data_IF_758210414328
#
_entry.id   IF_758210414328
#
_cell.length_a   1.000
_cell.length_b   1.000
_cell.length_c   1.000
_cell.angle_alpha   90.00
_cell.angle_beta   90.00
_cell.angle_gamma   90.00
#
_symmetry.space_group_name_H-M   'P 1'
#
loop_
_entity.id
_entity.type
_entity.pdbx_description
1 polymer ?
#
# COMPACT_ATOMS: atom_id res chain seq x y z
N UNK A 1 4.87 -4.59 28.95
CA UNK A 1 5.01 -4.59 27.46
C UNK A 1 4.51 -5.47 26.98
N UNK A 2 3.26 -6.17 27.43
CA UNK A 2 2.81 -7.37 26.41
C UNK A 2 1.42 -6.45 25.70
N UNK A 3 1.09 -5.69 25.73
CA UNK A 3 0.44 -4.85 25.16
C UNK A 3 0.63 -3.50 24.37
N UNK A 4 1.95 -3.34 24.92
CA UNK A 4 2.92 -2.32 24.02
C UNK A 4 2.85 -2.61 22.97
N UNK A 5 3.52 -3.66 22.57
CA UNK A 5 3.43 -4.26 20.87
C UNK A 5 2.34 -4.41 19.94
N UNK A 6 1.21 -4.58 20.37
CA UNK A 6 0.19 -4.55 19.32
C UNK A 6 -0.32 -3.73 19.54
N UNK A 7 -0.38 -2.85 20.26
CA UNK A 7 -0.75 -1.11 19.86
C UNK A 7 0.32 -0.34 19.04
N UNK A 8 1.89 -0.31 19.23
CA UNK A 8 2.51 0.09 18.21
C UNK A 8 2.44 -0.52 16.54
N UNK A 9 1.77 -2.13 16.73
CA UNK A 9 1.56 -3.00 15.45
C UNK A 9 0.49 -2.05 15.28
N UNK A 10 -0.84 -1.90 15.43
CA UNK A 10 -2.05 -1.26 14.81
C UNK A 10 -1.72 0.39 14.24
N UNK A 11 -0.96 1.07 15.36
CA UNK A 11 -0.74 2.42 14.87
C UNK A 11 0.28 2.63 13.61
N UNK A 12 1.05 1.43 13.68
CA UNK A 12 1.87 1.47 12.36
C UNK A 12 1.21 0.60 10.97
N UNK A 13 0.54 0.09 11.14
CA UNK A 13 -0.28 -0.55 9.47
C UNK A 13 -1.88 0.92 9.60
N UNK A 14 -2.25 1.67 10.72
CA UNK A 14 -2.76 2.45 10.23
C UNK A 14 -2.13 3.76 9.52
N UNK A 15 -1.09 3.86 10.20
CA UNK A 15 -0.09 4.77 9.45
C UNK A 15 -0.10 4.02 7.74
N UNK A 16 0.65 2.98 7.76
CA UNK A 16 0.71 2.53 6.58
C UNK A 16 -0.65 2.38 5.29
N UNK A 17 -2.03 2.51 5.59
CA UNK A 17 -2.75 2.61 4.90
C UNK A 17 -3.61 3.54 4.68
N UNK A 18 -3.02 5.14 5.71
CA UNK A 18 -3.18 6.44 5.31
C UNK A 18 -2.43 6.47 4.48
N UNK A 19 -1.14 6.72 4.56
CA UNK A 19 -0.20 7.27 3.27
C UNK A 19 -0.85 6.26 1.93
N UNK A 20 -1.02 4.89 2.06
CA UNK A 20 -1.40 4.32 0.67
C UNK A 20 -2.22 5.14 0.08
N UNK A 21 -3.10 5.47 1.19
CA UNK A 21 -4.28 6.11 0.59
C UNK A 21 -3.57 7.41 0.13
N UNK A 22 -3.44 8.40 0.55
CA UNK A 22 -3.12 9.86 0.26
C UNK A 22 -1.52 10.09 -0.64
N UNK A 23 -0.98 9.06 -0.78
CA UNK A 23 -0.18 9.21 -1.54
C UNK A 23 -0.43 8.31 -3.01
N UNK A 24 -0.55 7.54 -2.66
CA UNK A 24 -1.46 6.35 -3.88
C UNK A 24 -2.20 6.48 -4.52
N UNK A 25 -3.53 6.21 -3.81
CA UNK A 25 -4.51 5.94 -4.46
C UNK A 25 -5.05 7.10 -4.80
N UNK A 26 -5.32 7.96 -3.88
CA UNK A 26 -5.77 9.80 -4.28
C UNK A 26 -5.49 10.48 -5.42
N UNK A 27 -4.03 9.83 -6.01
CA UNK A 27 -3.15 10.48 -6.82
C UNK A 27 -2.80 9.51 -8.29
N UNK A 28 -3.53 8.33 -8.00
CA UNK A 28 -3.87 7.85 -9.63
C UNK A 28 -5.33 8.39 -10.12
N UNK A 29 -4.54 7.87 -11.73
CA UNK A 29 -5.41 8.53 -12.56
C UNK A 29 -6.64 7.65 -13.18
N UNK A 30 -7.28 6.97 -11.94
CA UNK A 30 -8.00 6.32 -12.29
C UNK A 30 -10.00 6.75 -12.23
N UNK A 31 -10.42 6.19 -12.56
CA UNK A 31 -12.28 6.06 -12.09
C UNK A 31 -12.12 6.28 -10.76
N UNK A 32 -13.61 7.63 -10.76
CA UNK A 32 -13.75 7.48 -9.05
C UNK A 32 -14.40 6.08 -8.67
N UNK A 33 -15.17 5.48 -8.71
CA UNK A 33 -15.52 3.75 -9.04
C UNK A 33 -14.37 2.98 -8.47
N UNK A 34 -13.15 3.08 -9.33
CA UNK A 34 -12.17 2.13 -9.08
C UNK A 34 -11.73 2.87 -8.21
N UNK A 35 -11.41 4.20 -7.61
CA UNK A 35 -10.24 4.75 -6.25
C UNK A 35 -11.46 4.54 -5.05
N UNK A 36 -12.88 4.29 -5.04
CA UNK A 36 -14.24 3.75 -3.71
C UNK A 36 -13.56 2.27 -3.68
N UNK A 37 -13.11 1.67 -4.81
CA UNK A 37 -13.38 0.48 -4.37
C UNK A 37 -12.23 0.02 -3.63
N UNK A 38 -10.92 0.78 -4.20
CA UNK A 38 -9.60 0.81 -3.19
C UNK A 38 -9.28 1.45 -2.48
N UNK A 39 -10.53 2.42 -1.57
CA UNK A 39 -10.68 3.08 -0.30
C UNK A 39 -11.42 1.94 0.40
N UNK A 40 -12.09 1.61 -0.30
CA UNK A 40 -13.09 0.11 0.61
C UNK A 40 -11.72 -1.20 1.18
N UNK A 41 -11.23 -1.23 0.21
CA UNK A 41 -10.18 -2.44 0.33
C UNK A 41 -9.53 -2.23 1.61
N UNK A 42 -8.72 -0.84 1.60
CA UNK A 42 -8.00 -0.55 2.83
C UNK A 42 -8.50 -0.66 3.34
N UNK A 43 -10.19 0.10 4.20
CA UNK A 43 -10.64 -0.10 5.13
C UNK A 43 -10.80 -0.99 5.58
N UNK A 44 -11.41 -2.31 4.55
CA UNK A 44 -11.65 -3.57 5.12
C UNK A 44 -10.77 -4.71 5.68
N UNK A 45 -9.26 -4.26 4.89
CA UNK A 45 -7.46 -4.46 5.25
C UNK A 45 -7.29 -4.47 7.00
N UNK A 46 -7.60 -2.65 6.83
CA UNK A 46 -7.49 -2.16 8.68
C UNK A 46 -8.00 -3.43 9.68
N UNK A 47 -9.27 -3.69 9.00
CA UNK A 47 -10.47 -4.90 10.14
C UNK A 47 -10.08 -6.11 10.35
N UNK A 48 -9.29 -6.54 9.16
CA UNK A 48 -8.27 -8.07 8.91
C UNK A 48 -6.98 -7.82 9.91
N UNK A 49 -6.90 -6.86 9.71
CA UNK A 49 -5.52 -6.72 10.66
C UNK A 49 -5.66 -6.48 12.30
N UNK A 50 -6.77 -5.90 12.85
CA UNK A 50 -7.36 -5.84 13.94
C UNK A 50 -7.78 -7.01 14.59
N UNK A 51 -8.62 -7.81 13.61
CA UNK A 51 -9.12 -9.20 13.63
C UNK A 51 -7.98 -10.33 13.80
N UNK A 52 -6.82 -10.24 13.46
CA UNK A 52 -5.64 -10.65 13.81
C UNK A 52 -5.01 -10.44 14.79
N UNK A 53 -4.94 -9.25 15.24
CA UNK A 53 -4.52 -8.98 16.67
C UNK A 53 -5.35 -9.52 17.93
N UNK A 54 -6.40 -8.97 17.48
CA UNK A 54 -7.09 -10.19 18.84
C UNK A 54 -6.93 -11.53 18.37
N UNK A 55 -7.18 -12.63 17.50
CA UNK A 55 -7.12 -13.72 17.65
C UNK A 55 -5.75 -14.34 18.15
N UNK A 56 -4.43 -12.95 17.92
CA UNK A 56 -3.53 -13.35 18.54
C UNK A 56 -3.37 -13.45 20.00
N UNK A 57 -3.78 -12.42 20.61
CA UNK A 57 -3.96 -12.10 21.85
C UNK A 57 -5.01 -12.73 23.40
N UNK A 58 -6.26 -12.39 22.45
CA UNK A 58 -7.24 -12.47 23.54
C UNK A 58 -8.21 -13.54 22.68
N UNK A 59 -8.48 -13.83 21.45
CA UNK A 59 -9.45 -15.26 20.84
C UNK A 59 -8.14 -16.24 20.52
N UNK A 60 -8.95 -17.48 20.04
CA UNK A 60 -8.34 -18.41 19.62
C UNK A 60 -9.49 -18.82 18.38
N UNK A 61 -9.58 -18.09 17.52
CA UNK A 61 -10.60 -18.52 16.05
C UNK A 61 -9.57 -20.18 15.37
N UNK A 62 -10.90 -20.60 14.65
CA UNK A 62 -10.43 -21.48 14.38
C UNK A 62 -9.17 -21.20 13.14
N UNK A 63 -8.54 -22.70 12.83
CA UNK A 63 -7.43 -22.63 12.18
C UNK A 63 -7.22 -21.82 10.71
N UNK A 64 -8.29 -21.83 9.75
CA UNK A 64 -8.92 -21.43 8.40
C UNK A 64 -8.87 -19.77 8.51
N UNK A 65 -9.39 -19.74 9.78
CA UNK A 65 -10.13 -18.00 10.25
C UNK A 65 -8.89 -17.17 10.31
N UNK A 66 -7.84 -17.81 11.38
CA UNK A 66 -6.45 -17.16 11.78
C UNK A 66 -5.73 -17.06 10.54
N UNK A 67 -5.62 -18.07 9.33
CA UNK A 67 -5.06 -18.16 8.12
C UNK A 67 -5.38 -16.75 7.60
N UNK A 68 -6.74 -16.91 7.11
CA UNK A 68 -7.09 -15.51 6.63
C UNK A 68 -6.97 -14.01 7.25
N UNK A 69 -7.15 -14.02 8.44
CA UNK A 69 -6.54 -12.98 9.46
C UNK A 69 -5.26 -12.59 9.24
N UNK A 70 -4.16 -13.77 9.12
CA UNK A 70 -3.01 -13.83 8.65
C UNK A 70 -2.23 -12.72 7.32
N UNK A 71 -3.29 -12.97 6.72
CA UNK A 71 -3.18 -13.17 5.00
C UNK A 71 -3.41 -11.01 5.00
N UNK A 72 -4.42 -11.21 5.87
CA UNK A 72 -4.45 -9.23 5.87
C UNK A 72 -3.06 -8.59 6.29
N UNK A 73 -2.08 -8.95 7.12
CA UNK A 73 -1.16 -8.78 7.30
C UNK A 73 0.14 -8.29 6.44
N UNK A 74 0.23 -9.58 5.80
CA UNK A 74 0.97 -9.56 4.60
C UNK A 74 -0.14 -8.62 3.11
N UNK A 75 -1.12 -8.45 2.98
CA UNK A 75 -1.52 -6.99 2.01
C UNK A 75 -0.98 -6.26 2.73
N UNK A 76 -1.18 -5.45 4.03
CA UNK A 76 -0.87 -4.79 4.65
C UNK A 76 1.00 -4.17 4.50
N UNK A 77 1.74 -5.44 4.45
CA UNK A 77 3.05 -4.85 4.16
C UNK A 77 3.63 -5.03 2.60
N UNK A 78 2.68 -5.66 1.89
CA UNK A 78 2.77 -5.48 0.46
C UNK A 78 2.08 -3.19 -0.20
N UNK A 79 1.39 -3.13 0.78
CA UNK A 79 0.88 -1.91 0.78
C UNK A 79 2.11 -0.82 1.29
N UNK A 80 3.03 -1.34 2.61
CA UNK A 80 4.14 -0.77 2.39
C UNK A 80 5.03 -0.63 1.32
N UNK A 81 5.23 -1.76 1.14
CA UNK A 81 6.21 -1.94 0.40
C UNK A 81 6.68 -1.34 -1.08
N UNK A 82 5.21 -1.26 -1.38
CA UNK A 82 4.58 -0.27 -2.42
C UNK A 82 4.52 1.15 -2.28
N UNK A 83 4.09 1.71 -0.86
CA UNK A 83 3.97 3.25 -0.77
C UNK A 83 5.40 3.83 -0.92
N UNK A 84 6.55 2.22 -0.19
CA UNK A 84 7.95 3.18 -0.23
C UNK A 84 9.08 3.41 -1.66
N UNK A 85 8.26 2.12 -2.74
CA UNK A 85 8.85 2.24 -3.72
C UNK A 85 7.92 3.94 -4.75
N UNK A 86 6.95 3.79 -4.39
CA UNK A 86 6.21 5.05 -5.07
C UNK A 86 7.20 6.28 -5.10
N UNK A 87 7.42 6.47 -3.33
CA UNK A 87 7.54 7.29 -2.40
C UNK A 87 9.27 7.47 -3.39
N UNK A 88 9.91 6.64 -3.49
CA UNK A 88 11.03 6.62 -3.98
C UNK A 88 10.85 7.17 -5.88
N UNK A 89 10.61 6.32 -6.25
CA UNK A 89 9.92 6.45 -7.68
C UNK A 89 9.31 8.04 -7.78
N UNK A 90 8.69 8.99 -7.30
CA UNK A 90 8.19 10.17 -7.19
C UNK A 90 9.22 11.17 -6.90
N UNK A 91 10.49 10.55 -5.79
CA UNK A 91 11.34 11.59 -5.36
C UNK A 91 12.16 11.62 -6.63
N UNK A 92 12.61 10.54 -7.00
CA UNK A 92 13.98 10.25 -8.24
C UNK A 92 13.04 11.09 -9.86
N UNK A 93 11.46 11.38 -10.04
CA UNK A 93 10.86 12.06 -11.26
C UNK A 93 11.46 13.87 -10.73
N UNK A 94 11.12 13.59 -9.09
CA UNK A 94 11.27 15.30 -8.88
C UNK A 94 13.04 15.62 -9.17
N UNK A 95 13.92 15.21 -8.96
CA UNK A 95 15.35 15.52 -8.95
C UNK A 95 15.92 15.53 -10.60
N UNK A 96 14.75 14.50 -11.02
CA UNK A 96 15.60 14.23 -12.42
C UNK A 96 14.59 15.30 -13.61
N UNK A 97 15.20 16.90 -13.80
CA UNK A 97 14.17 17.43 -14.07
C UNK A 97 13.74 16.82 -15.70
N UNK A 98 12.46 17.09 -16.24
CA UNK A 98 12.46 16.64 -17.67
C UNK A 98 13.19 16.82 -18.56
N UNK A 99 13.67 16.63 -19.26
CA UNK A 99 14.74 16.67 -20.62
C UNK A 99 13.90 16.85 -21.94
N UNK A 100 13.14 17.36 -22.58
CA UNK A 100 12.57 17.19 -23.80
C UNK A 100 13.57 16.51 -24.66
N UNK A 101 14.88 16.98 -24.50
CA UNK A 101 15.80 16.18 -25.51
C UNK A 101 16.17 14.92 -25.52
N UNK A 102 15.98 14.75 -23.91
CA UNK A 102 15.97 13.08 -23.56
C UNK A 102 14.91 11.92 -24.15
N UNK A 103 13.56 13.12 -23.58
CA UNK A 103 12.32 12.04 -24.07
C UNK A 103 12.29 12.27 -25.31
N UNK A 104 12.63 13.08 -26.25
CA UNK A 104 12.51 13.18 -27.68
C UNK A 104 13.50 12.08 -28.44
N UNK A 105 14.96 12.01 -27.55
CA UNK A 105 15.77 11.06 -28.14
C UNK A 105 15.03 9.53 -27.75
N UNK A 106 14.68 9.32 -26.61
CA UNK A 106 13.70 8.10 -26.36
C UNK A 106 13.10 7.86 -27.08
N UNK A 107 12.10 8.39 -27.20
CA UNK A 107 10.55 8.10 -28.25
C UNK A 107 11.08 7.91 -29.30
N UNK A 108 12.18 8.66 -30.04
CA UNK A 108 12.99 8.41 -31.26
C UNK A 108 13.48 7.05 -31.43
N UNK A 109 13.88 6.56 -30.37
CA UNK A 109 15.15 5.24 -30.05
C UNK A 109 14.04 4.46 -30.16
N UNK A 110 12.86 4.48 -29.51
CA UNK A 110 11.86 3.15 -29.15
C UNK A 110 11.01 2.76 -30.39
N UNK A 111 10.61 4.30 -31.07
CA UNK A 111 10.03 4.27 -31.83
C UNK A 111 10.80 3.94 -33.73
N UNK A 112 12.04 3.75 -33.65
CA UNK A 112 13.15 3.03 -34.54
C UNK A 112 12.80 1.37 -34.73
N UNK A 113 11.83 0.92 -33.62
CA UNK A 113 11.22 0.01 -33.56
C UNK A 113 9.48 -0.67 -34.66
N UNK A 114 9.92 -0.57 -35.93
CA UNK A 114 8.29 -0.67 -37.10
C UNK A 114 7.98 0.80 -37.34
#
# INVERSE_FOLDING_TARGET
MKSLFPFIITIFFAMVHYLAYTRVISRLHVSIRTKKVLKYLLILNVFVIMGYLLSRYTLSPPKYLYFLLSLGIGVGFVLFVGTILYEVLHLLQHYTPFDEEKRYFFKRTTDIGF
#
